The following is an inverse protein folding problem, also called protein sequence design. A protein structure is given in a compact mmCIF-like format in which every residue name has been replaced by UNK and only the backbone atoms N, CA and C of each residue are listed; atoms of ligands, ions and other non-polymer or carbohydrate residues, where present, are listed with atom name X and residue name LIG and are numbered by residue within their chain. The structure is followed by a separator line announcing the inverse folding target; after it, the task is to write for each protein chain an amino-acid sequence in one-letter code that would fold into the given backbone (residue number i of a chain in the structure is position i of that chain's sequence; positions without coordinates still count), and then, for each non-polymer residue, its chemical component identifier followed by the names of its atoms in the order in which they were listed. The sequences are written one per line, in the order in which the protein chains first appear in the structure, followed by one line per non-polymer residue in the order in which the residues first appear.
data_IF_134744372317
#
_entry.id   IF_134744372317
#
_cell.length_a   1.000
_cell.length_b   1.000
_cell.length_c   1.000
_cell.angle_alpha   90.00
_cell.angle_beta   90.00
_cell.angle_gamma   90.00
#
_symmetry.space_group_name_H-M   'P 1'
#
loop_
_entity.id
_entity.type
_entity.pdbx_description
1 polymer ?
#
# COMPACT_ATOMS: atom_id res chain seq x y z
N UNK A 1 7.53 11.05 -20.11
CA UNK A 1 7.66 11.45 -19.66
C UNK A 1 7.56 11.26 -18.51
N UNK A 2 8.01 11.39 -17.52
CA UNK A 2 8.27 11.66 -16.55
C UNK A 2 8.78 12.47 -16.01
N UNK A 3 9.29 12.58 -14.99
CA UNK A 3 9.09 13.44 -13.89
C UNK A 3 9.44 12.93 -13.69
N UNK A 4 10.05 12.74 -12.69
CA UNK A 4 10.44 13.16 -11.92
C UNK A 4 10.80 13.70 -11.48
N UNK A 5 10.98 13.71 -10.55
CA UNK A 5 10.97 14.03 -9.68
C UNK A 5 11.24 14.48 -8.59
N UNK A 6 12.19 14.55 -8.64
CA UNK A 6 12.84 15.22 -7.71
C UNK A 6 13.02 15.37 -6.08
N UNK A 7 12.64 14.91 -6.08
CA UNK A 7 13.03 14.78 -4.85
C UNK A 7 13.80 15.05 -4.32
N UNK A 8 14.42 15.66 -4.11
CA UNK A 8 15.34 16.15 -3.61
C UNK A 8 15.16 16.44 -2.68
N UNK A 9 14.89 15.19 -1.86
CA UNK A 9 14.81 14.84 -0.67
C UNK A 9 15.58 15.98 -0.01
N UNK A 10 16.14 16.71 -0.19
CA UNK A 10 17.28 17.42 0.67
C UNK A 10 16.57 17.36 1.74
N UNK A 11 17.76 16.74 2.37
CA UNK A 11 18.27 16.89 3.78
C UNK A 11 17.45 15.73 5.01
N UNK A 12 16.85 15.02 4.08
CA UNK A 12 15.57 14.01 4.74
C UNK A 12 16.66 13.16 6.19
N UNK A 13 16.08 13.39 6.96
CA UNK A 13 16.79 12.38 8.14
C UNK A 13 15.72 11.41 8.58
N UNK A 14 14.57 11.87 8.46
CA UNK A 14 13.13 10.69 9.02
C UNK A 14 12.77 10.50 7.92
N UNK A 15 12.66 9.03 7.98
CA UNK A 15 11.72 8.30 6.57
C UNK A 15 10.51 8.62 6.47
N UNK A 16 9.81 9.05 7.62
CA UNK A 16 8.22 9.52 7.34
C UNK A 16 8.47 11.14 6.57
N UNK A 17 9.03 11.69 6.25
CA UNK A 17 9.12 13.00 6.12
C UNK A 17 9.24 12.81 4.58
N UNK A 18 9.79 11.63 3.65
CA UNK A 18 9.88 11.31 2.79
C UNK A 18 8.72 11.11 2.22
N UNK A 19 7.42 10.57 2.99
CA UNK A 19 6.63 10.21 2.17
C UNK A 19 5.68 11.46 1.99
N UNK A 20 4.96 11.66 0.56
CA UNK A 20 4.81 12.64 -0.48
C UNK A 20 3.22 12.55 -0.61
N UNK A 21 2.53 13.32 -0.12
CA UNK A 21 1.00 13.21 -0.51
C UNK A 21 0.83 14.23 -1.95
N UNK A 22 -0.27 13.95 -2.84
CA UNK A 22 -0.20 14.89 -4.14
C UNK A 22 -0.28 13.89 -4.88
N UNK A 23 -1.02 14.70 -6.19
CA UNK A 23 -1.59 13.97 -7.57
C UNK A 23 -0.44 13.70 -8.04
N UNK A 24 -0.28 13.06 -9.23
CA UNK A 24 0.86 12.30 -9.98
C UNK A 24 0.79 12.21 -11.32
N UNK A 25 1.32 13.26 -11.86
CA UNK A 25 0.86 13.38 -13.61
C UNK A 25 0.86 11.81 -14.18
N UNK A 26 2.19 11.22 -13.62
CA UNK A 26 2.06 9.97 -14.57
C UNK A 26 1.38 8.61 -14.54
N UNK A 27 0.54 8.78 -13.65
CA UNK A 27 -0.25 8.21 -12.65
C UNK A 27 -2.07 8.55 -12.77
N UNK A 28 -2.03 9.69 -13.88
CA UNK A 28 -3.03 10.24 -14.16
C UNK A 28 -3.88 10.90 -13.45
N UNK A 29 -2.87 11.47 -13.01
CA UNK A 29 -3.06 12.52 -11.63
C UNK A 29 -4.07 12.04 -10.11
N UNK A 30 -4.12 10.92 -10.18
CA UNK A 30 -4.53 10.20 -8.75
C UNK A 30 -3.80 10.83 -7.61
N UNK A 31 -4.60 11.75 -7.00
CA UNK A 31 -4.12 11.87 -5.40
C UNK A 31 -3.50 10.54 -4.71
N UNK A 32 -2.39 10.70 -4.37
CA UNK A 32 -2.28 9.54 -3.35
C UNK A 32 -1.37 10.25 -1.88
N UNK A 33 -1.57 9.08 -0.71
CA UNK A 33 -1.45 9.51 0.48
C UNK A 33 0.02 9.41 0.67
N UNK A 34 0.68 8.93 -0.12
CA UNK A 34 2.23 8.29 -0.30
C UNK A 34 3.00 8.22 -1.05
N UNK A 35 4.68 8.56 -1.19
CA UNK A 35 5.14 8.10 -2.06
C UNK A 35 5.08 6.26 -2.37
N UNK A 36 4.92 5.64 -1.35
CA UNK A 36 4.96 4.22 -1.47
C UNK A 36 3.77 3.67 -2.14
N UNK A 37 2.88 4.33 -2.11
CA UNK A 37 1.20 3.78 -2.60
C UNK A 37 1.61 4.77 -4.02
N UNK A 38 2.10 5.77 -4.64
CA UNK A 38 2.53 5.99 -5.73
C UNK A 38 3.37 5.31 -6.69
N UNK A 39 4.31 4.91 -5.75
CA UNK A 39 5.31 4.03 -6.34
C UNK A 39 4.70 2.44 -6.70
N UNK A 40 3.84 1.95 -5.87
CA UNK A 40 3.47 0.64 -5.90
C UNK A 40 2.39 0.57 -7.17
N UNK A 41 1.51 1.70 -7.32
CA UNK A 41 0.88 1.93 -8.11
C UNK A 41 1.83 1.81 -10.03
N UNK A 42 3.27 2.57 -10.07
CA UNK A 42 4.09 2.30 -11.10
C UNK A 42 4.50 0.73 -11.54
N UNK A 43 4.78 0.18 -9.98
CA UNK A 43 4.89 -0.88 -10.43
C UNK A 43 3.59 -1.82 -10.75
N UNK A 44 2.71 -1.39 -10.68
CA UNK A 44 1.25 -2.09 -11.34
C UNK A 44 1.14 -1.87 -12.75
N UNK A 45 1.66 -0.49 -13.17
CA UNK A 45 1.80 -0.45 -14.80
C UNK A 45 2.64 -0.93 -15.41
N UNK A 46 4.01 -0.74 -15.04
CA UNK A 46 5.28 -2.30 -15.39
C UNK A 46 4.75 -3.14 -15.23
N UNK A 47 4.22 -3.85 -14.53
CA UNK A 47 3.65 -5.59 -14.34
C UNK A 47 2.49 -5.19 -15.69
N UNK A 48 1.84 -4.48 -15.97
CA UNK A 48 0.91 -4.48 -17.04
C UNK A 48 -0.29 -5.15 -15.70
N UNK A 49 -0.46 -4.94 -15.06
CA UNK A 49 -1.69 -4.99 -13.45
C UNK A 49 -2.57 -3.95 -14.01
N UNK A 50 -3.77 -3.92 -13.99
CA UNK A 50 -4.93 -2.63 -14.00
C UNK A 50 -5.24 -2.80 -12.25
N UNK A 51 -5.29 -1.18 -12.18
CA UNK A 51 -5.71 -1.10 -11.04
C UNK A 51 -6.57 0.03 -10.60
N UNK A 52 -7.09 0.06 -9.73
CA UNK A 52 -8.65 0.83 -8.86
C UNK A 52 -7.78 1.30 -7.72
N UNK A 53 -7.86 3.15 -7.49
CA UNK A 53 -7.33 3.28 -5.88
C UNK A 53 -8.23 3.82 -4.98
N UNK A 54 -8.41 2.81 -3.57
CA UNK A 54 -9.27 3.37 -2.75
C UNK A 54 -10.81 2.79 -3.67
N UNK A 55 -11.20 1.85 -4.21
CA UNK A 55 -12.45 1.70 -4.62
C UNK A 55 -13.63 1.48 -3.79
N UNK A 56 -13.04 0.86 -2.85
CA UNK A 56 -14.42 0.47 -1.64
C UNK A 56 -13.87 0.34 -0.41
N UNK A 57 -14.96 1.16 0.36
CA UNK A 57 -14.74 1.07 1.91
C UNK A 57 -15.72 0.06 2.49
N UNK A 58 -14.68 -0.86 3.06
CA UNK A 58 -15.66 -2.27 4.34
C UNK A 58 -16.04 -1.24 5.66
N UNK A 59 -17.77 -1.41 5.86
CA UNK A 59 -17.57 -0.70 7.30
C UNK A 59 -18.11 -2.06 8.02
N UNK A 60 -17.34 -1.63 9.51
CA UNK A 60 -17.69 -2.96 9.90
C UNK A 60 -18.48 -2.66 11.41
N UNK A 61 -19.78 -3.23 11.80
CA UNK A 61 -20.66 -3.27 12.62
C UNK A 61 -20.49 -3.20 13.97
N UNK A 62 -19.66 -2.07 14.57
CA UNK A 62 -18.96 -1.32 15.57
C UNK A 62 -19.65 0.19 15.66
N UNK A 63 -19.71 0.21 16.55
CA UNK A 63 -19.89 1.80 17.03
C UNK A 63 -18.66 3.00 17.72
N UNK A 64 -17.52 2.04 18.06
CA UNK A 64 -16.36 2.74 18.59
C UNK A 64 -14.72 2.49 17.90
N UNK A 65 -14.06 2.72 17.91
CA UNK A 65 -12.57 3.09 17.37
C UNK A 65 -12.38 2.58 16.14
N UNK A 66 -12.02 1.85 15.41
CA UNK A 66 -11.43 1.68 13.96
C UNK A 66 -12.81 1.16 13.35
N UNK A 67 -13.82 1.74 12.85
CA UNK A 67 -14.92 1.56 12.03
C UNK A 67 -14.80 1.36 10.83
N UNK A 68 -14.14 1.42 10.17
CA UNK A 68 -13.56 0.82 8.71
C UNK A 68 -12.72 0.61 7.78
N UNK A 69 -12.14 0.03 6.81
CA UNK A 69 -11.38 -0.06 6.24
C UNK A 69 -11.17 -0.21 4.55
N UNK A 70 -10.73 0.65 3.89
CA UNK A 70 -10.36 1.25 3.04
C UNK A 70 -8.90 0.67 2.06
N UNK A 71 -8.86 -0.41 1.50
CA UNK A 71 -7.85 -0.85 0.99
C UNK A 71 -7.23 0.00 -0.04
N UNK A 72 -6.09 0.01 -0.18
CA UNK A 72 -5.32 1.17 -1.48
C UNK A 72 -5.93 1.15 -2.83
N UNK A 73 -5.70 -0.41 -2.94
CA UNK A 73 -5.82 -0.49 -4.73
C UNK A 73 -7.00 -2.26 -4.61
N UNK A 74 -7.50 -1.82 -5.79
CA UNK A 74 -8.49 -3.96 -6.05
C UNK A 74 -7.91 -3.97 -7.18
N UNK A 75 -7.39 -5.26 -7.74
CA UNK A 75 -7.04 -5.25 -9.00
C UNK A 75 -7.64 -6.27 -9.43
N UNK A 76 -8.45 -5.81 -10.28
CA UNK A 76 -9.91 -6.28 -11.02
C UNK A 76 -9.77 -7.36 -12.17
N UNK A 77 -8.53 -8.12 -12.28
CA UNK A 77 -8.41 -8.62 -13.24
C UNK A 77 -7.82 -9.90 -12.48
N UNK A 78 -7.32 -10.20 -11.13
CA UNK A 78 -6.75 -10.54 -10.20
C UNK A 78 -7.45 -11.01 -9.42
N UNK A 79 -8.55 -9.82 -8.81
CA UNK A 79 -9.53 -9.91 -7.94
C UNK A 79 -8.53 -10.21 -6.90
N UNK A 80 -7.61 -8.85 -6.46
CA UNK A 80 -6.96 -9.08 -5.36
C UNK A 80 -7.06 -7.39 -4.65
N UNK A 81 -7.24 -7.44 -3.30
CA UNK A 81 -7.03 -6.38 -2.53
C UNK A 81 -5.58 -6.25 -2.33
N UNK A 82 -5.17 -4.99 -2.07
CA UNK A 82 -3.60 -4.49 -2.01
C UNK A 82 -3.57 -3.35 -0.63
N UNK A 83 -3.07 -3.77 0.16
CA UNK A 83 -2.76 -2.42 1.45
C UNK A 83 -1.29 -2.53 1.04
N UNK A 84 -0.37 -0.89 0.80
CA UNK A 84 0.43 -0.44 0.50
C UNK A 84 0.39 0.60 1.42
N UNK A 85 1.99 -0.01 2.82
CA UNK A 85 2.56 0.79 3.75
C UNK A 85 3.86 0.77 3.70
N UNK A 86 4.10 1.82 3.97
CA UNK A 86 5.90 2.10 4.31
C UNK A 86 5.80 1.38 6.10
N UNK A 87 4.86 1.81 6.51
CA UNK A 87 5.06 1.49 8.19
C UNK A 87 3.65 1.06 8.42
N UNK A 88 3.65 -0.14 8.94
CA UNK A 88 2.93 -1.22 9.54
C UNK A 88 2.58 -0.40 10.81
N UNK A 89 2.06 0.13 11.52
CA UNK A 89 1.36 -0.20 12.94
C UNK A 89 0.52 -0.05 13.37
N UNK A 90 0.19 -0.15 14.96
CA UNK A 90 -0.83 -0.91 15.95
C UNK A 90 -2.35 -0.55 15.46
N UNK A 91 -2.39 0.68 14.11
CA UNK A 91 -4.11 0.48 13.43
C UNK A 91 -4.09 -0.12 12.40
N UNK A 92 -3.09 -0.12 11.72
CA UNK A 92 -2.86 -0.45 10.74
C UNK A 92 -3.36 -2.72 10.83
N UNK A 93 -2.87 -2.63 11.77
CA UNK A 93 -2.60 -4.45 12.72
C UNK A 93 -4.35 -4.43 12.91
N UNK A 94 -4.80 -3.51 13.64
CA UNK A 94 -6.27 -3.19 14.15
C UNK A 94 -7.01 -3.63 12.51
N UNK A 95 -7.26 -2.72 12.16
CA UNK A 95 -7.88 -2.52 10.71
C UNK A 95 -7.57 -3.90 9.76
N UNK A 96 -7.07 -4.54 9.72
CA UNK A 96 -6.61 -5.94 9.54
C UNK A 96 -7.19 -7.23 9.86
N UNK A 97 -7.13 -7.01 10.92
CA UNK A 97 -8.28 -8.01 12.46
C UNK A 97 -9.14 -8.14 11.98
N UNK A 98 -9.75 -6.48 11.96
CA UNK A 98 -11.67 -6.23 11.75
C UNK A 98 -11.98 -6.50 10.52
N UNK A 99 -10.83 -6.53 9.25
CA UNK A 99 -11.30 -6.91 7.86
C UNK A 99 -11.62 -8.41 7.74
N UNK A 100 -10.37 -8.95 8.59
CA UNK A 100 -10.25 -10.53 8.63
C UNK A 100 -11.88 -10.62 9.26
N UNK A 101 -12.28 -10.48 10.07
CA UNK A 101 -13.36 -10.99 11.30
C UNK A 101 -14.45 -10.53 10.36
N UNK A 102 -14.89 -9.47 9.97
CA UNK A 102 -16.38 -8.62 9.54
C UNK A 102 -16.46 -9.44 7.94
N UNK A 103 -15.40 -9.62 7.07
CA UNK A 103 -14.77 -9.45 5.56
C UNK A 103 -14.17 -10.65 5.63
N UNK A 104 -14.71 -11.95 5.60
CA UNK A 104 -13.54 -12.91 5.82
C UNK A 104 -13.13 -13.20 4.19
N UNK A 105 -13.79 -13.16 3.94
CA UNK A 105 -13.86 -13.41 2.08
C UNK A 105 -13.18 -12.70 1.47
N UNK A 106 -13.57 -11.05 1.52
CA UNK A 106 -12.76 -10.32 1.11
C UNK A 106 -11.42 -10.09 1.26
N UNK A 107 -11.15 -10.78 2.71
CA UNK A 107 -9.95 -10.71 3.55
C UNK A 107 -8.92 -11.93 2.51
N UNK A 108 -9.04 -12.67 1.95
CA UNK A 108 -8.83 -13.96 1.84
C UNK A 108 -8.30 -13.07 0.26
N UNK A 109 -8.41 -12.38 0.14
CA UNK A 109 -7.79 -11.87 -1.41
C UNK A 109 -6.88 -10.50 -1.25
N UNK A 110 -6.80 -9.92 0.28
CA UNK A 110 -5.61 -8.97 0.39
C UNK A 110 -4.33 -9.65 0.42
N UNK A 111 -3.54 -8.55 0.01
CA UNK A 111 -1.86 -8.88 -0.13
C UNK A 111 -1.46 -7.82 0.57
N UNK A 112 -0.36 -7.83 1.55
CA UNK A 112 0.40 -6.56 1.99
C UNK A 112 1.15 -6.02 1.64
N UNK A 113 1.34 -5.36 1.36
CA UNK A 113 2.87 -4.90 0.39
C UNK A 113 3.30 -3.34 1.48
N UNK A 114 4.83 -4.05 2.00
CA UNK A 114 5.10 -2.90 3.32
C UNK A 114 6.43 -3.37 3.19
N UNK A 115 7.02 -1.94 3.45
CA UNK A 115 8.32 -2.04 3.92
C UNK A 115 8.84 -3.03 4.84
N UNK A 116 10.04 -3.59 5.20
CA UNK A 116 10.12 -4.85 6.11
C UNK A 116 10.19 -4.58 7.75
N UNK A 117 8.38 -5.21 8.08
CA UNK A 117 8.19 -4.97 9.20
C UNK A 117 9.23 -5.99 10.43
N UNK A 118 9.55 -5.58 11.64
CA UNK A 118 9.89 -6.22 12.72
C UNK A 118 9.59 -7.50 12.50
N UNK A 119 10.03 -8.65 13.20
CA UNK A 119 10.17 -10.06 12.96
C UNK A 119 8.53 -9.87 14.07
N UNK A 120 7.86 -9.67 14.92
CA UNK A 120 7.18 -9.26 15.69
C UNK A 120 5.59 -9.31 14.80
N UNK A 121 6.11 -7.83 13.94
CA UNK A 121 4.61 -7.56 13.10
C UNK A 121 4.50 -8.54 12.15
N UNK A 122 5.62 -9.07 11.47
CA UNK A 122 5.44 -10.34 10.49
C UNK A 122 5.17 -11.14 10.96
N UNK A 123 5.51 -11.84 12.15
CA UNK A 123 4.64 -13.42 12.65
C UNK A 123 3.13 -12.49 12.96
N UNK A 124 2.76 -12.01 13.46
CA UNK A 124 1.23 -11.13 13.53
C UNK A 124 0.63 -11.38 12.11
N UNK A 125 1.19 -10.87 11.08
CA UNK A 125 0.44 -10.84 9.61
C UNK A 125 0.24 -12.38 9.67
N UNK A 126 1.39 -13.05 9.65
CA UNK A 126 1.47 -15.09 9.18
C UNK A 126 0.16 -15.50 9.96
N UNK A 127 0.31 -15.03 11.49
CA UNK A 127 -0.64 -15.84 12.23
C UNK A 127 -2.18 -15.12 11.67
N UNK A 128 -2.31 -14.12 11.62
CA UNK A 128 -3.68 -13.70 10.82
C UNK A 128 -3.93 -14.01 9.45
N UNK A 129 -3.02 -14.67 8.37
CA UNK A 129 -3.33 -15.67 7.47
C UNK A 129 -2.98 -13.92 6.20
N UNK A 130 -2.32 -13.06 6.63
CA UNK A 130 -2.24 -12.11 5.40
C UNK A 130 -0.87 -12.54 4.95
N UNK A 131 -1.08 -12.68 3.19
CA UNK A 131 -0.43 -12.28 2.17
C UNK A 131 0.35 -11.45 2.29
N UNK A 132 1.75 -11.25 2.28
CA UNK A 132 2.54 -10.21 2.12
C UNK A 132 4.04 -10.33 1.05
N UNK A 133 4.16 -9.47 0.66
CA UNK A 133 4.99 -8.54 -0.74
C UNK A 133 5.44 -7.53 0.09
N UNK A 134 7.58 -8.02 -0.41
CA UNK A 134 8.26 -6.69 0.64
C UNK A 134 7.90 -5.71 -0.36
N UNK A 135 7.51 -4.52 -0.01
CA UNK A 135 8.19 -3.25 -0.60
C UNK A 135 9.69 -2.98 -1.10
N UNK A 136 10.43 -3.39 0.01
CA UNK A 136 12.30 -2.96 0.10
C UNK A 136 12.64 -4.16 -1.09
N UNK A 137 12.21 -5.10 -1.27
CA UNK A 137 12.25 -5.75 -2.70
C UNK A 137 11.91 -4.95 -3.93
N UNK A 138 10.97 -4.95 -3.91
CA UNK A 138 10.13 -3.81 -4.91
C UNK A 138 10.98 -2.86 -5.51
N UNK A 139 11.33 -1.78 -4.68
CA UNK A 139 12.01 -1.13 -4.88
C UNK A 139 13.32 -1.22 -5.35
N UNK A 140 14.21 -2.34 -4.23
CA UNK A 140 15.44 -2.17 -5.31
C UNK A 140 15.61 -3.00 -6.52
N UNK A 141 14.46 -4.08 -7.07
CA UNK A 141 14.98 -4.72 -8.21
C UNK A 141 14.06 -3.53 -9.43
N UNK A 142 12.99 -3.15 -9.03
CA UNK A 142 12.45 -2.83 -10.10
C UNK A 142 12.12 -0.78 -9.67
N UNK A 143 12.52 -0.21 -8.81
CA UNK A 143 12.73 1.04 -8.67
C UNK A 143 13.59 1.56 -9.84
N UNK A 144 14.81 0.92 -10.00
CA UNK A 144 15.77 1.49 -10.64
C UNK A 144 15.48 1.58 -12.50
N UNK A 145 14.41 0.38 -12.56
CA UNK A 145 14.02 0.13 -13.77
C UNK A 145 12.53 1.05 -14.11
N UNK A 146 11.91 1.70 -13.31
CA UNK A 146 10.39 2.20 -13.53
C UNK A 146 10.67 4.13 -13.35
N UNK A 147 10.13 4.48 -14.43
CA UNK A 147 10.50 6.18 -14.60
C UNK A 147 9.40 6.53 -13.87
N UNK A 148 9.74 7.52 -13.39
CA UNK A 148 8.92 8.13 -12.03
C UNK A 148 8.89 7.91 -11.02
N UNK A 149 9.82 6.72 -10.72
CA UNK A 149 9.99 6.52 -8.99
C UNK A 149 10.52 7.22 -7.95
N UNK A 150 9.88 7.54 -6.95
CA UNK A 150 10.19 8.81 -6.31
C UNK A 150 10.94 7.99 -5.10
#
# INVERSE_FOLDING_TARGET
MVFIVQSKSRGWKNPRSISKKGKREDLGWVYFRSSVEANIARYFNFIGAKWEYEPREFVFPIKRGIRSYRPDFYLPEEDVWVEAKGWLDRESMTRLRRFKKYYPEEFKKLVVYAQSPGKKVLAELLRLGCKFESYDVIRKLFGPLIEGWE
#
